data_IF_022694669535
#
_entry.id   IF_022694669535
#
_cell.length_a   1.000
_cell.length_b   1.000
_cell.length_c   1.000
_cell.angle_alpha   90.00
_cell.angle_beta   90.00
_cell.angle_gamma   90.00
#
_symmetry.space_group_name_H-M   'P 1'
#
loop_
_entity.id
_entity.type
_entity.pdbx_description
1 polymer ?
#
# COMPACT_ATOMS: atom_id res chain seq x y z
N UNK A 1 18.50 -8.50 10.61
CA UNK A 1 18.40 -8.15 8.74
C UNK A 1 17.02 -8.97 9.06
N UNK A 2 16.05 -8.23 8.16
CA UNK A 2 14.85 -8.80 8.03
C UNK A 2 14.65 -10.21 7.31
N UNK A 3 13.75 -11.08 8.15
CA UNK A 3 13.38 -12.42 7.39
C UNK A 3 12.92 -12.30 5.85
N UNK A 4 12.74 -13.42 5.14
CA UNK A 4 12.46 -13.25 4.14
C UNK A 4 11.03 -13.13 4.02
N UNK A 5 10.35 -13.32 5.07
CA UNK A 5 8.79 -13.68 4.46
C UNK A 5 8.86 -11.89 4.56
N UNK A 6 9.84 -10.93 5.84
CA UNK A 6 9.32 -10.30 6.00
C UNK A 6 9.88 -8.88 5.05
N UNK A 7 10.51 -9.63 4.12
CA UNK A 7 11.12 -8.95 2.88
C UNK A 7 9.94 -8.96 1.53
N UNK A 8 9.37 -10.10 1.89
CA UNK A 8 8.31 -10.34 0.77
C UNK A 8 6.69 -9.42 0.83
N UNK A 9 6.52 -9.11 2.19
CA UNK A 9 5.59 -8.36 2.84
C UNK A 9 6.04 -7.03 2.80
N UNK A 10 7.17 -6.80 2.85
CA UNK A 10 8.15 -4.81 2.10
C UNK A 10 7.56 -4.92 0.79
N UNK A 11 8.49 -5.91 0.10
CA UNK A 11 8.20 -5.54 -1.20
C UNK A 11 6.36 -5.48 -1.71
N UNK A 12 5.76 -5.95 -0.96
CA UNK A 12 4.32 -5.98 -1.50
C UNK A 12 3.79 -4.53 -0.96
N UNK A 13 4.27 -3.78 -0.55
CA UNK A 13 4.19 -2.75 0.53
C UNK A 13 4.99 -1.69 -0.40
N UNK A 14 5.65 -1.66 -0.82
CA UNK A 14 6.97 -1.36 -1.80
C UNK A 14 6.10 -1.27 -3.45
N UNK A 15 5.46 -2.49 -3.71
CA UNK A 15 4.75 -2.38 -4.94
C UNK A 15 3.46 -1.52 -5.69
N UNK A 16 2.40 -1.70 -3.75
CA UNK A 16 1.79 -0.65 -4.05
C UNK A 16 1.66 0.37 -4.06
N UNK A 17 2.94 1.25 -2.97
CA UNK A 17 2.90 2.94 -2.73
C UNK A 17 3.73 3.34 -4.20
N UNK A 18 4.69 2.44 -4.70
CA UNK A 18 5.20 3.02 -5.97
C UNK A 18 3.93 3.27 -6.92
N UNK A 19 3.35 2.42 -7.09
CA UNK A 19 1.77 2.55 -7.98
C UNK A 19 0.98 4.21 -7.48
N UNK A 20 0.97 3.96 -6.24
CA UNK A 20 0.13 5.32 -5.91
C UNK A 20 0.76 6.80 -5.85
N UNK A 21 1.99 6.67 -5.50
CA UNK A 21 2.88 7.95 -5.89
C UNK A 21 2.97 7.96 -7.32
N UNK A 22 2.85 6.82 -8.46
CA UNK A 22 2.90 7.20 -10.12
C UNK A 22 2.09 7.74 -10.19
N UNK A 23 0.68 7.25 -10.41
CA UNK A 23 -0.70 7.64 -10.55
C UNK A 23 -0.84 9.07 -9.97
N UNK A 24 -0.53 9.14 -8.63
CA UNK A 24 -1.04 11.04 -8.21
C UNK A 24 -0.04 11.62 -9.27
N UNK A 25 0.96 11.79 -9.04
CA UNK A 25 2.20 12.36 -10.12
C UNK A 25 1.45 12.40 -11.19
N UNK A 26 1.04 11.31 -12.06
CA UNK A 26 0.34 11.33 -13.52
C UNK A 26 -0.52 12.20 -13.27
N UNK A 27 -1.69 12.16 -12.09
CA UNK A 27 -2.99 12.80 -11.99
C UNK A 27 -2.61 14.46 -11.51
N UNK A 28 -1.51 14.77 -11.79
CA UNK A 28 -0.84 15.83 -11.04
C UNK A 28 -1.02 16.62 -10.03
N UNK A 29 -1.43 15.73 -8.87
CA UNK A 29 -1.07 16.23 -7.21
C UNK A 29 0.19 16.12 -6.58
N UNK A 30 0.46 17.01 -5.76
CA UNK A 30 1.65 17.35 -5.60
C UNK A 30 1.82 16.11 -4.05
N UNK A 31 2.23 15.21 -4.38
CA UNK A 31 2.75 14.13 -3.37
C UNK A 31 4.41 14.44 -3.53
N UNK A 32 4.74 14.41 -1.73
CA UNK A 32 5.51 14.01 -1.55
C UNK A 32 6.29 13.19 -0.80
N UNK A 33 5.41 12.18 -0.51
CA UNK A 33 5.67 11.30 0.42
C UNK A 33 4.52 9.95 0.35
N UNK A 34 4.78 8.78 0.33
CA UNK A 34 3.61 7.98 0.63
C UNK A 34 4.50 6.40 1.30
N UNK A 35 4.14 6.51 2.54
CA UNK A 35 4.42 5.45 3.75
C UNK A 35 3.10 4.50 3.82
N UNK A 36 3.64 2.90 3.47
CA UNK A 36 3.15 1.87 3.67
C UNK A 36 2.98 1.22 5.02
N UNK A 37 2.16 1.21 6.13
CA UNK A 37 2.15 0.32 7.05
C UNK A 37 1.81 -0.90 7.04
N UNK A 38 2.47 -1.98 6.80
CA UNK A 38 2.27 -3.77 6.85
C UNK A 38 1.75 -4.45 8.18
N UNK A 39 0.53 -4.63 8.25
CA UNK A 39 0.13 -5.76 9.37
C UNK A 39 -0.46 -6.63 9.06
N UNK A 40 0.40 -7.90 9.21
CA UNK A 40 0.23 -9.53 8.53
C UNK A 40 -0.01 -10.86 9.64
N UNK A 41 -1.02 -11.72 9.19
CA UNK A 41 -0.94 -12.79 9.90
C UNK A 41 -1.15 -13.79 8.83
N UNK A 42 -0.01 -14.77 9.83
CA UNK A 42 -0.01 -16.44 8.87
C UNK A 42 -0.28 -17.27 9.51
N UNK A 43 -0.68 -18.23 8.78
CA UNK A 43 -1.62 -19.75 9.19
C UNK A 43 -0.20 -20.25 10.65
N UNK A 44 -0.95 -21.06 10.94
CA UNK A 44 -0.05 -21.40 12.49
C UNK A 44 0.40 -22.60 12.18
N UNK A 45 -0.01 -23.92 10.31
CA UNK A 45 0.75 -24.63 10.68
C UNK A 45 1.58 -24.29 9.05
N UNK A 46 2.32 -25.54 8.70
CA UNK A 46 3.15 -25.61 7.45
C UNK A 46 2.33 -25.80 6.29
N UNK A 47 2.27 -25.18 5.07
CA UNK A 47 3.02 -23.96 4.86
C UNK A 47 2.69 -22.94 5.35
N UNK A 48 3.31 -22.15 5.99
CA UNK A 48 2.94 -20.65 6.99
C UNK A 48 3.09 -19.44 6.04
N UNK A 49 1.68 -19.49 5.23
CA UNK A 49 1.30 -18.70 4.21
C UNK A 49 0.83 -17.35 4.76
N UNK A 50 0.85 -16.09 4.31
CA UNK A 50 -0.16 -15.37 5.01
C UNK A 50 -1.71 -15.14 4.51
N UNK A 51 -2.44 -14.88 5.55
CA UNK A 51 -3.87 -15.08 5.48
C UNK A 51 -4.27 -13.96 6.04
N UNK A 52 -4.06 -12.80 6.44
CA UNK A 52 -4.34 -11.20 6.75
C UNK A 52 -3.43 -10.83 6.36
N UNK A 53 -3.35 -9.75 5.17
CA UNK A 53 -2.73 -8.35 5.10
C UNK A 53 -3.15 -7.34 5.27
N UNK A 54 -3.42 -6.37 6.14
CA UNK A 54 -3.67 -4.84 6.03
C UNK A 54 -2.82 -4.24 5.65
N UNK A 55 -2.91 -2.74 5.12
CA UNK A 55 -2.21 -1.65 4.56
C UNK A 55 -2.62 -0.65 4.89
N UNK A 56 -1.84 0.38 5.56
CA UNK A 56 -2.60 1.38 6.14
C UNK A 56 -1.42 2.02 5.21
N UNK A 57 -2.00 2.88 4.67
CA UNK A 57 -1.56 3.79 3.34
C UNK A 57 -1.69 5.42 4.09
N UNK A 58 -0.17 6.09 4.33
CA UNK A 58 0.18 7.49 5.34
C UNK A 58 0.25 8.20 3.41
N UNK A 59 -0.52 9.01 2.80
CA UNK A 59 -0.05 9.78 2.19
C UNK A 59 0.19 11.02 2.07
N UNK A 60 1.72 11.64 1.91
CA UNK A 60 1.65 13.37 2.26
C UNK A 60 1.62 13.90 1.09
N UNK A 61 1.38 15.09 1.56
CA UNK A 61 1.72 16.03 0.03
C UNK A 61 0.87 17.41 0.29
N UNK A 62 0.73 18.36 -0.98
CA UNK A 62 0.70 19.67 -0.53
C UNK A 62 -1.08 19.65 -1.37
N UNK A 63 -2.14 19.79 -0.38
CA UNK A 63 -3.48 19.76 -0.78
C UNK A 63 -3.83 18.38 -1.96
N UNK A 64 -3.75 18.01 -1.52
CA UNK A 64 -4.02 16.35 -2.07
C UNK A 64 -5.64 16.32 -1.99
N UNK A 65 -5.98 16.11 -3.39
CA UNK A 65 -7.61 15.55 -3.03
C UNK A 65 -7.76 14.06 -2.64
N UNK A 66 -8.43 14.20 -1.74
CA UNK A 66 -8.27 12.64 -0.69
C UNK A 66 -9.21 11.73 -1.45
N UNK A 67 -10.12 12.29 -2.72
CA UNK A 67 -10.59 11.56 -3.70
C UNK A 67 -9.68 10.80 -4.39
N UNK A 68 -8.75 11.73 -5.12
CA UNK A 68 -7.86 11.08 -5.90
C UNK A 68 -6.74 9.89 -5.18
N UNK A 69 -6.59 10.51 -4.02
CA UNK A 69 -5.45 9.19 -3.03
C UNK A 69 -6.68 8.12 -2.85
N UNK A 70 -7.83 8.04 -2.80
CA UNK A 70 -8.31 6.97 -2.36
C UNK A 70 -8.31 6.43 -3.73
N UNK A 71 -8.66 6.94 -4.45
CA UNK A 71 -8.60 6.12 -6.17
C UNK A 71 -7.85 5.67 -6.68
N UNK A 72 -6.40 6.10 -6.27
CA UNK A 72 -5.14 5.61 -6.47
C UNK A 72 -4.81 4.35 -6.35
N UNK A 73 -5.35 4.45 -4.39
CA UNK A 73 -5.00 3.01 -3.72
C UNK A 73 -5.87 2.20 -4.53
N UNK A 74 -6.98 1.78 -4.54
CA UNK A 74 -7.99 1.63 -5.09
C UNK A 74 -7.55 0.84 -6.13
N UNK A 75 -6.69 1.70 -7.60
CA UNK A 75 -6.19 1.31 -8.58
C UNK A 75 -5.12 0.20 -8.70
N UNK A 76 -4.05 0.61 -7.38
CA UNK A 76 -3.04 0.22 -6.85
C UNK A 76 -2.98 -1.83 -6.62
N UNK A 77 -4.34 -1.45 -5.66
CA UNK A 77 -4.44 -2.82 -5.18
C UNK A 77 -5.73 -3.66 -6.33
N UNK A 78 -6.28 -3.14 -6.70
CA UNK A 78 -7.49 -4.10 -7.21
C UNK A 78 -6.51 -4.23 -9.30
N UNK A 79 -5.78 -3.78 -9.80
CA UNK A 79 -5.04 -3.51 -10.93
C UNK A 79 -3.92 -3.44 -11.30
N UNK A 80 -3.18 -2.81 -10.61
CA UNK A 80 -1.62 -2.49 -10.74
C UNK A 80 -0.77 -3.45 -9.87
N UNK A 81 -1.21 -3.06 -8.93
CA UNK A 81 0.39 -3.82 -7.82
C UNK A 81 -0.01 -5.55 -8.49
N UNK A 82 0.80 -6.13 -9.01
CA UNK A 82 1.21 -7.57 -9.26
C UNK A 82 1.60 -8.31 -7.83
N UNK A 83 2.20 -7.57 -7.25
CA UNK A 83 2.30 -8.57 -5.95
C UNK A 83 1.25 -8.19 -4.98
N UNK A 84 0.37 -7.44 -4.28
CA UNK A 84 -1.10 -7.11 -3.78
C UNK A 84 -1.40 -8.23 -4.53
N UNK A 85 -1.94 -8.46 -6.26
CA UNK A 85 -2.71 -9.51 -6.50
C UNK A 85 -2.18 -10.57 -6.15
N UNK A 86 -0.67 -10.83 -6.60
CA UNK A 86 -0.73 -12.46 -5.86
C UNK A 86 -1.06 -12.86 -4.80
N UNK A 87 -0.95 -12.09 -3.37
CA UNK A 87 -1.07 -11.99 -2.13
C UNK A 87 -2.54 -12.02 -1.86
N UNK A 88 -3.43 -11.77 -2.73
CA UNK A 88 -4.48 -11.96 -2.35
C UNK A 88 -5.21 -13.56 -2.96
N UNK A 89 -4.35 -14.18 -3.25
CA UNK A 89 -4.71 -15.41 -3.98
C UNK A 89 -4.99 -16.24 -2.44
N UNK A 90 -3.98 -15.89 -1.79
CA UNK A 90 -3.66 -16.58 0.09
C UNK A 90 -4.30 -15.97 0.71
N UNK A 91 -4.04 -14.40 0.94
CA UNK A 91 -4.37 -14.01 2.39
C UNK A 91 -5.92 -12.81 1.95
N UNK A 92 -6.97 -12.66 3.08
CA UNK A 92 -7.35 -11.62 2.66
C UNK A 92 -6.68 -10.37 3.01
N UNK A 93 -6.77 -9.56 2.03
CA UNK A 93 -6.37 -8.01 2.13
C UNK A 93 -7.12 -6.88 2.11
N UNK A 94 -6.78 -6.21 3.07
CA UNK A 94 -7.40 -4.49 3.81
C UNK A 94 -6.70 -3.50 3.23
N UNK A 95 -7.47 -2.18 3.54
CA UNK A 95 -6.67 -1.00 3.48
C UNK A 95 -7.22 -0.36 4.01
N UNK A 96 -6.74 0.80 4.01
CA UNK A 96 -7.20 2.30 4.69
C UNK A 96 -6.54 3.05 4.30
N UNK A 97 -6.48 4.56 4.45
CA UNK A 97 -5.37 5.65 4.83
C UNK A 97 -6.09 6.73 4.98
N UNK A 98 -4.69 7.80 5.55
CA UNK A 98 -4.68 9.08 5.67
C UNK A 98 -3.85 9.64 5.06
N UNK A 99 -4.26 11.02 4.79
CA UNK A 99 -3.63 11.76 4.08
C UNK A 99 -2.65 13.15 4.70
N UNK A 100 -2.11 13.67 4.60
CA UNK A 100 -1.05 14.47 5.46
C UNK A 100 -1.05 15.64 4.64
N UNK A 101 -1.45 16.71 5.16
CA UNK A 101 -1.06 17.84 4.17
C UNK A 101 -0.02 18.76 4.42
N UNK A 102 0.66 19.16 3.92
CA UNK A 102 1.85 20.09 3.78
C UNK A 102 2.14 21.23 3.60
N UNK A 103 1.05 21.64 2.91
CA UNK A 103 0.69 23.26 2.69
C UNK A 103 0.39 24.05 3.94
N UNK A 104 0.67 23.62 5.04
CA UNK A 104 -0.07 24.02 6.75
C UNK A 104 1.44 24.37 7.22
N UNK A 105 2.15 24.93 6.38
CA UNK A 105 3.68 24.93 7.10
C UNK A 105 4.18 26.29 6.80
#
# INVERSE_FOLDING_TARGET
>A
GPSPMELVLLGTGGCSAYDVVHILEKGRQAVEDCVVELDADRAEKEPRVFTRIHMHFIVKGRALSHDKVRRAIELSIEKYCSATAMMAKTATVTHDFEVVDTAAK
#
